data_IF_249429203364
#
_entry.id   IF_249429203364
#
_cell.length_a   1.000
_cell.length_b   1.000
_cell.length_c   1.000
_cell.angle_alpha   90.00
_cell.angle_beta   90.00
_cell.angle_gamma   90.00
#
_symmetry.space_group_name_H-M   'P 1'
#
loop_
_entity.id
_entity.type
_entity.pdbx_description
1 polymer ?
#
# COMPACT_ATOMS: atom_id res chain seq x y z
N UNK A 1 19.02 23.98 -6.32
CA UNK A 1 19.78 24.52 -8.09
C UNK A 1 20.32 23.30 -8.88
N UNK A 2 20.48 22.81 -8.16
CA UNK A 2 20.76 21.19 -8.52
C UNK A 2 20.12 20.54 -9.16
N UNK A 3 18.90 20.50 -8.80
CA UNK A 3 17.88 19.28 -9.45
C UNK A 3 16.69 20.49 -10.08
N UNK A 4 16.41 21.51 -10.17
CA UNK A 4 15.89 22.19 -11.58
C UNK A 4 16.94 22.67 -12.43
N UNK A 5 18.11 22.49 -12.67
CA UNK A 5 18.91 21.86 -13.51
C UNK A 5 18.51 20.68 -14.66
N UNK A 6 18.25 19.48 -13.86
CA UNK A 6 17.83 17.92 -14.07
C UNK A 6 16.93 18.00 -14.65
N UNK A 7 15.72 18.65 -14.35
CA UNK A 7 14.66 18.72 -14.71
C UNK A 7 13.94 19.57 -16.40
N UNK A 8 15.17 20.41 -15.92
CA UNK A 8 15.31 21.76 -17.20
C UNK A 8 16.18 20.94 -18.23
N UNK A 9 16.99 20.11 -18.23
CA UNK A 9 17.47 19.20 -19.09
C UNK A 9 16.39 18.13 -19.53
N UNK A 10 15.50 17.66 -18.36
CA UNK A 10 14.63 16.49 -19.49
C UNK A 10 13.64 17.37 -20.28
N UNK A 11 12.85 18.85 -19.90
CA UNK A 11 12.12 19.03 -20.29
C UNK A 11 12.43 19.53 -21.99
N UNK A 12 13.56 19.89 -21.64
CA UNK A 12 14.31 20.67 -23.08
C UNK A 12 14.42 18.86 -24.13
N UNK A 13 14.88 18.07 -23.60
CA UNK A 13 15.04 16.42 -24.63
C UNK A 13 13.62 16.49 -24.81
N UNK A 14 12.61 16.80 -23.69
CA UNK A 14 11.05 16.45 -24.27
C UNK A 14 10.79 17.18 -25.11
N UNK A 15 10.94 17.71 -25.26
CA UNK A 15 10.86 19.24 -26.59
C UNK A 15 11.11 18.96 -27.95
N UNK A 16 12.52 18.64 -27.70
CA UNK A 16 13.41 18.19 -29.06
C UNK A 16 12.62 16.75 -29.87
N UNK A 17 12.58 15.94 -29.04
CA UNK A 17 11.64 14.38 -29.19
C UNK A 17 10.45 14.61 -30.26
N UNK A 18 9.96 16.29 -29.82
CA UNK A 18 8.67 16.31 -30.06
C UNK A 18 8.80 17.22 -31.43
N UNK A 19 10.49 17.46 -32.04
CA UNK A 19 10.52 18.00 -33.20
C UNK A 19 9.98 19.69 -32.85
N UNK A 20 9.75 19.99 -31.66
CA UNK A 20 9.49 21.55 -31.30
C UNK A 20 10.64 22.65 -31.49
N UNK A 21 10.72 23.86 -31.75
CA UNK A 21 11.69 25.04 -31.37
C UNK A 21 10.95 25.50 -30.12
N UNK A 22 11.83 26.47 -29.77
CA UNK A 22 11.04 27.31 -28.65
C UNK A 22 10.01 28.00 -28.81
N UNK A 23 10.78 28.47 -30.11
CA UNK A 23 9.80 29.79 -31.08
C UNK A 23 8.07 29.08 -31.41
N UNK A 24 8.21 27.69 -31.43
CA UNK A 24 7.09 26.88 -31.63
C UNK A 24 6.00 26.50 -30.78
N UNK A 25 6.42 26.47 -29.39
CA UNK A 25 6.14 26.25 -27.80
C UNK A 25 5.47 27.63 -27.87
N UNK A 26 6.12 28.32 -27.93
CA UNK A 26 5.74 30.43 -27.47
C UNK A 26 4.75 30.54 -28.62
N UNK A 27 4.69 30.11 -29.76
CA UNK A 27 3.47 30.12 -30.67
C UNK A 27 2.15 29.52 -30.36
N UNK A 28 2.49 28.02 -30.14
CA UNK A 28 0.89 27.33 -29.70
C UNK A 28 0.74 27.48 -28.12
N UNK A 29 1.45 27.32 -27.41
CA UNK A 29 0.76 27.60 -25.92
C UNK A 29 1.09 29.16 -24.86
N UNK A 30 1.43 30.21 -25.89
CA UNK A 30 2.41 31.42 -25.14
C UNK A 30 3.08 31.52 -23.87
N UNK A 31 3.89 30.78 -24.11
CA UNK A 31 5.24 30.84 -23.19
C UNK A 31 6.02 30.94 -24.02
N UNK A 32 6.84 32.04 -23.54
CA UNK A 32 7.84 32.92 -24.64
C UNK A 32 8.76 32.38 -24.41
N UNK A 33 9.83 31.92 -25.78
CA UNK A 33 10.69 31.53 -25.83
C UNK A 33 11.73 31.66 -24.29
N UNK A 34 11.95 33.14 -24.62
CA UNK A 34 13.12 33.31 -23.36
C UNK A 34 12.42 32.62 -21.84
N UNK A 35 11.34 32.48 -21.81
CA UNK A 35 11.09 31.61 -20.36
C UNK A 35 11.16 30.43 -20.61
N UNK A 36 10.92 30.01 -21.64
CA UNK A 36 11.38 28.47 -21.82
C UNK A 36 12.44 27.91 -22.24
N UNK A 37 13.55 28.76 -22.51
CA UNK A 37 15.02 28.86 -22.14
C UNK A 37 15.50 28.76 -20.68
N UNK A 38 15.09 29.77 -20.50
CA UNK A 38 15.60 30.47 -18.70
C UNK A 38 15.11 28.88 -17.77
N UNK A 39 13.57 28.13 -18.45
CA UNK A 39 12.97 26.93 -17.62
C UNK A 39 13.98 25.67 -17.70
N UNK A 40 14.32 25.55 -18.99
CA UNK A 40 15.59 24.75 -19.34
C UNK A 40 16.89 24.72 -19.30
N UNK A 41 17.10 25.44 -18.72
CA UNK A 41 18.38 25.84 -18.37
C UNK A 41 18.92 26.25 -17.20
N UNK A 42 17.58 25.84 -16.03
CA UNK A 42 17.55 25.66 -14.54
C UNK A 42 17.64 26.71 -14.08
N UNK A 43 17.46 28.31 -14.83
CA UNK A 43 17.57 29.71 -14.26
C UNK A 43 16.12 30.26 -13.91
N UNK A 44 15.23 29.03 -13.67
CA UNK A 44 13.79 29.60 -13.06
C UNK A 44 14.15 29.49 -11.11
N UNK A 45 13.50 29.99 -10.48
CA UNK A 45 13.34 29.17 -9.14
C UNK A 45 11.88 28.44 -8.90
N UNK A 46 10.92 29.37 -10.08
CA UNK A 46 9.90 28.22 -9.16
C UNK A 46 9.20 28.67 -10.66
N UNK A 47 8.44 27.55 -11.34
CA UNK A 47 7.45 27.42 -12.15
C UNK A 47 5.93 27.13 -12.15
N UNK A 48 5.53 28.05 -12.78
CA UNK A 48 4.04 27.80 -12.33
C UNK A 48 3.03 26.24 -12.24
N UNK A 49 1.84 25.91 -11.99
CA UNK A 49 1.64 25.07 -11.96
C UNK A 49 0.80 24.92 -13.72
N UNK A 50 0.38 26.02 -13.47
CA UNK A 50 -0.59 26.18 -15.47
C UNK A 50 0.50 25.87 -16.50
N UNK A 51 1.77 26.88 -16.33
CA UNK A 51 2.60 26.59 -17.65
C UNK A 51 3.40 24.94 -17.43
N UNK A 52 2.62 24.16 -16.36
CA UNK A 52 3.40 22.39 -16.50
C UNK A 52 2.63 21.72 -16.87
N UNK A 53 0.86 22.18 -16.61
CA UNK A 53 -0.02 22.06 -17.47
C UNK A 53 -0.04 22.35 -18.97
N UNK A 54 -0.23 22.65 -19.78
CA UNK A 54 0.35 23.40 -20.56
C UNK A 54 1.23 22.82 -21.36
N UNK A 55 2.31 22.91 -21.19
CA UNK A 55 3.60 22.07 -21.88
C UNK A 55 3.48 20.28 -21.50
N UNK A 56 2.53 19.93 -19.93
CA UNK A 56 2.69 18.27 -20.54
C UNK A 56 1.15 18.31 -21.50
N UNK A 57 0.12 19.12 -21.74
CA UNK A 57 -0.64 19.16 -23.00
C UNK A 57 0.01 19.01 -24.47
N UNK A 58 0.87 19.92 -24.42
CA UNK A 58 1.62 20.29 -25.89
C UNK A 58 2.58 18.56 -25.73
N UNK A 59 3.48 17.85 -25.10
CA UNK A 59 4.19 17.31 -24.94
C UNK A 59 3.65 15.55 -25.30
N UNK A 60 2.56 15.23 -24.58
CA UNK A 60 1.67 14.47 -24.05
C UNK A 60 2.42 13.68 -22.93
N UNK A 61 3.27 14.57 -22.21
CA UNK A 61 3.87 14.02 -21.01
C UNK A 61 3.54 14.47 -19.68
N UNK A 62 2.98 13.66 -18.60
CA UNK A 62 2.82 13.96 -17.18
C UNK A 62 4.22 14.92 -16.49
N UNK A 63 4.17 16.17 -17.10
CA UNK A 63 5.37 16.95 -16.52
C UNK A 63 5.21 17.64 -14.69
N UNK A 64 4.09 16.95 -14.35
CA UNK A 64 3.74 17.66 -12.84
C UNK A 64 4.40 15.97 -11.95
N UNK A 65 4.38 14.86 -12.51
CA UNK A 65 4.73 13.64 -11.91
C UNK A 65 6.90 13.87 -12.02
N UNK A 66 6.69 14.19 -13.52
CA UNK A 66 8.44 14.44 -13.88
C UNK A 66 9.02 15.64 -12.56
N UNK A 67 8.53 16.58 -12.56
CA UNK A 67 9.21 17.86 -12.18
C UNK A 67 8.47 17.81 -10.35
N UNK A 68 7.95 16.89 -9.77
CA UNK A 68 7.71 16.20 -8.22
C UNK A 68 8.72 14.92 -8.12
N UNK A 69 8.91 14.21 -8.78
CA UNK A 69 9.98 13.33 -8.69
C UNK A 69 11.20 14.11 -8.74
N UNK A 70 11.60 15.14 -9.45
CA UNK A 70 12.76 15.45 -9.33
C UNK A 70 13.56 16.50 -8.72
N UNK A 71 12.29 17.41 -7.90
CA UNK A 71 12.32 18.50 -7.00
C UNK A 71 12.20 17.72 -5.61
N UNK A 72 11.41 16.57 -5.44
CA UNK A 72 10.76 16.36 -4.39
C UNK A 72 11.11 14.77 -4.05
N UNK A 73 12.11 14.13 -4.55
CA UNK A 73 12.45 12.95 -4.52
C UNK A 73 12.46 12.08 -3.41
N UNK A 74 12.71 12.87 -2.17
CA UNK A 74 12.78 12.04 -1.04
C UNK A 74 11.46 11.93 -0.64
N UNK A 75 10.35 12.97 -0.43
CA UNK A 75 9.04 12.98 -0.74
C UNK A 75 8.32 12.34 -1.19
N UNK A 76 8.47 11.74 -2.57
CA UNK A 76 8.41 11.11 -3.51
C UNK A 76 8.42 9.67 -3.16
N UNK A 77 9.90 9.54 -3.02
CA UNK A 77 10.34 8.04 -2.27
C UNK A 77 9.37 7.75 -1.07
N UNK A 78 9.21 8.87 0.10
CA UNK A 78 8.57 8.67 0.96
C UNK A 78 6.71 7.85 0.53
N UNK A 79 6.23 8.67 -0.03
CA UNK A 79 4.72 8.90 -0.39
C UNK A 79 4.76 7.06 -1.60
N UNK A 80 5.91 6.60 -2.37
CA UNK A 80 5.34 5.48 -2.81
C UNK A 80 5.75 4.26 -2.28
N UNK A 81 6.61 4.18 -0.56
CA UNK A 81 7.22 3.08 -0.16
C UNK A 81 5.61 3.21 0.84
N UNK A 82 5.20 4.62 1.46
CA UNK A 82 4.01 4.60 2.11
C UNK A 82 2.54 3.81 1.42
N UNK A 83 2.40 3.87 0.24
CA UNK A 83 1.76 3.76 -0.68
C UNK A 83 1.58 2.04 -1.08
N UNK A 84 2.72 1.54 -1.38
CA UNK A 84 3.08 0.19 -1.13
C UNK A 84 3.06 -0.67 0.01
N UNK A 85 3.85 -0.13 0.95
CA UNK A 85 3.39 -0.90 2.34
C UNK A 85 2.39 -0.39 3.11
N UNK A 86 2.20 0.98 3.38
CA UNK A 86 0.56 1.25 3.85
C UNK A 86 -0.62 0.35 3.61
N UNK A 87 -0.78 0.73 2.15
CA UNK A 87 -2.04 0.80 1.62
C UNK A 87 -2.04 -0.37 0.26
N UNK A 88 -1.22 -0.51 0.13
CA UNK A 88 -0.86 -1.57 -1.41
C UNK A 88 -0.72 -3.05 -0.61
N UNK A 89 -1.29 -3.83 -1.62
CA UNK A 89 -0.72 -5.86 -1.36
C UNK A 89 -0.46 -5.98 -0.10
N UNK A 90 -1.24 -7.10 0.23
CA UNK A 90 -0.62 -8.58 1.22
C UNK A 90 0.47 -8.58 1.00
N UNK A 91 0.57 -8.74 -0.63
CA UNK A 91 2.00 -10.06 -1.00
C UNK A 91 2.80 -8.63 -1.41
N UNK A 92 4.03 -8.72 -0.45
CA UNK A 92 5.19 -7.98 -1.01
C UNK A 92 6.15 -8.82 -0.91
N UNK A 93 6.75 -9.10 -2.63
CA UNK A 93 8.35 -9.87 -2.46
C UNK A 93 9.23 -9.66 -1.71
N UNK A 94 10.49 -10.69 -1.70
CA UNK A 94 11.21 -10.31 -0.78
C UNK A 94 12.19 -9.50 -1.35
N UNK A 95 12.18 -9.66 -2.75
CA UNK A 95 12.93 -8.69 -3.74
C UNK A 95 12.16 -7.23 -4.12
N UNK A 96 11.13 -7.14 -3.95
CA UNK A 96 10.51 -5.98 -3.87
C UNK A 96 10.72 -4.90 -2.60
N UNK A 97 10.95 -5.98 -1.58
CA UNK A 97 10.78 -5.39 0.18
C UNK A 97 12.56 -4.76 0.04
N UNK A 98 13.26 -5.80 -0.73
CA UNK A 98 15.03 -4.93 -0.52
C UNK A 98 14.98 -3.61 -1.54
N UNK A 99 14.38 -3.36 -2.33
CA UNK A 99 14.27 -2.68 -3.54
C UNK A 99 13.76 -1.30 -2.15
N UNK A 100 12.34 -1.55 -1.70
CA UNK A 100 11.76 -0.68 -0.96
C UNK A 100 12.57 -0.24 0.20
N UNK A 101 13.77 -1.41 0.79
CA UNK A 101 14.45 -1.09 1.46
C UNK A 101 15.30 0.02 1.61
N UNK A 102 16.39 -0.27 0.19
CA UNK A 102 17.20 0.74 -0.07
C UNK A 102 16.46 2.23 -0.19
N UNK A 103 15.14 2.03 -0.94
CA UNK A 103 14.88 3.51 -0.60
C UNK A 103 14.40 4.43 0.53
N UNK A 104 14.03 3.03 1.33
CA UNK A 104 13.75 3.98 2.72
C UNK A 104 14.77 4.22 3.48
N UNK A 105 16.12 4.11 2.76
CA UNK A 105 17.26 4.07 3.81
C UNK A 105 17.71 5.79 3.04
N UNK A 106 17.71 6.06 2.09
CA UNK A 106 17.04 7.56 1.44
C UNK A 106 16.37 8.49 2.21
N UNK A 107 15.35 8.14 2.49
CA UNK A 107 14.59 9.10 2.74
C UNK A 107 14.68 9.25 4.40
N UNK A 108 15.47 8.30 4.93
CA UNK A 108 16.43 8.01 6.83
C UNK A 108 17.02 8.76 6.51
N UNK A 109 17.95 9.56 5.15
CA UNK A 109 18.91 10.58 5.58
C UNK A 109 18.65 12.04 5.11
N UNK A 110 17.19 12.01 5.07
CA UNK A 110 16.42 13.77 4.77
C UNK A 110 16.12 14.22 6.20
N UNK A 111 16.91 14.76 6.87
CA UNK A 111 16.66 15.21 8.42
C UNK A 111 15.38 16.27 7.96
N UNK A 112 15.58 16.89 6.80
CA UNK A 112 13.65 18.23 6.79
C UNK A 112 12.53 17.04 6.80
N UNK A 113 12.23 15.64 6.04
CA UNK A 113 11.33 14.84 5.88
C UNK A 113 11.28 14.10 7.10
N UNK A 114 12.33 13.86 7.35
CA UNK A 114 12.10 12.68 9.08
C UNK A 114 11.26 13.66 10.08
N UNK A 115 11.54 15.05 9.88
CA UNK A 115 11.01 15.67 11.04
C UNK A 115 9.26 15.49 10.90
N UNK A 116 8.50 14.85 11.33
CA UNK A 116 7.20 15.11 11.44
C UNK A 116 6.78 13.91 10.65
N UNK A 117 7.11 12.71 10.67
CA UNK A 117 6.88 11.19 9.42
C UNK A 117 8.28 10.16 10.22
N UNK A 118 8.75 11.02 11.58
CA UNK A 118 9.50 10.16 12.38
C UNK A 118 9.04 8.38 12.47
N UNK A 119 7.61 8.39 13.13
CA UNK A 119 6.68 7.58 13.34
C UNK A 119 6.05 6.46 12.22
N UNK A 120 5.85 7.10 11.09
CA UNK A 120 5.63 6.33 10.07
C UNK A 120 7.11 5.69 9.40
N UNK A 121 7.60 6.29 9.46
CA UNK A 121 9.08 5.96 8.57
C UNK A 121 9.78 5.21 9.90
N UNK A 122 9.53 4.53 11.05
CA UNK A 122 10.22 3.53 11.87
C UNK A 122 8.84 2.47 11.45
N UNK A 123 7.74 3.00 11.23
CA UNK A 123 6.35 1.58 10.98
C UNK A 123 7.18 1.22 9.61
N UNK A 124 7.45 1.93 8.75
CA UNK A 124 7.35 1.57 7.19
C UNK A 124 8.92 0.45 7.44
N UNK A 125 10.34 1.06 8.06
CA UNK A 125 11.09 -0.20 8.24
C UNK A 125 11.26 -1.00 8.79
N UNK A 126 10.33 -1.21 10.01
CA UNK A 126 9.95 -2.54 10.61
C UNK A 126 9.31 -3.60 9.80
N UNK A 127 8.14 -2.76 8.84
CA UNK A 127 7.60 -3.72 8.18
C UNK A 127 8.48 -4.42 7.08
N UNK A 128 9.27 -3.76 6.83
CA UNK A 128 10.50 -3.81 5.83
C UNK A 128 11.31 -5.38 6.30
N UNK A 129 11.79 -4.91 7.32
CA UNK A 129 13.09 -5.72 8.93
C UNK A 129 12.16 -7.16 8.81
N UNK A 130 10.60 -6.94 8.98
CA UNK A 130 9.52 -8.30 8.87
C UNK A 130 9.60 -9.10 7.79
N UNK A 131 9.46 -8.46 6.95
CA UNK A 131 9.02 -9.20 5.26
C UNK A 131 10.62 -10.05 5.09
N UNK A 132 11.54 -9.12 5.10
CA UNK A 132 12.99 -10.03 5.28
C UNK A 132 13.57 -10.99 5.84
N UNK A 133 13.07 -10.63 7.08
CA UNK A 133 13.49 -11.43 8.43
C UNK A 133 12.80 -12.24 9.16
N UNK A 134 11.39 -12.85 8.04
CA UNK A 134 11.03 -14.24 8.79
C UNK A 134 11.28 -14.86 10.01
N UNK A 135 12.58 -15.55 10.31
CA UNK A 135 13.08 -15.66 11.28
C UNK A 135 13.15 -15.19 12.62
N UNK A 136 13.08 -13.57 12.91
CA UNK A 136 13.08 -13.18 13.56
C UNK A 136 11.75 -13.12 14.34
N UNK A 137 12.15 -13.17 15.97
CA UNK A 137 11.06 -14.00 17.29
C UNK A 137 9.98 -12.72 17.10
N UNK A 138 8.49 -13.14 16.92
CA UNK A 138 7.71 -12.39 16.66
C UNK A 138 7.67 -11.07 18.49
N UNK A 139 8.33 -12.02 19.48
CA UNK A 139 8.15 -10.88 20.63
C UNK A 139 8.53 -9.68 20.42
N UNK A 140 10.10 -9.79 19.48
CA UNK A 140 10.76 -8.80 19.29
C UNK A 140 10.05 -7.65 18.24
N UNK A 141 9.11 -8.18 17.44
CA UNK A 141 8.59 -7.57 16.25
C UNK A 141 7.37 -6.74 17.25
N UNK A 142 6.73 -7.71 18.10
CA UNK A 142 5.87 -6.98 19.12
C UNK A 142 5.94 -5.80 19.75
N UNK A 143 7.46 -6.13 20.56
CA UNK A 143 7.95 -4.74 21.25
C UNK A 143 8.04 -3.12 20.61
N UNK A 144 8.81 -3.54 19.11
CA UNK A 144 9.58 -2.34 18.58
C UNK A 144 8.01 -1.93 18.01
N UNK A 145 7.04 -2.76 17.77
CA UNK A 145 5.65 -2.32 17.02
C UNK A 145 4.67 -0.96 18.19
N UNK A 146 5.07 -1.87 19.52
CA UNK A 146 4.65 -1.22 20.79
C UNK A 146 5.09 0.20 21.01
N UNK A 147 6.86 0.35 20.93
CA UNK A 147 7.59 0.96 21.58
C UNK A 147 7.17 2.51 20.48
N UNK A 148 6.88 2.28 18.79
CA UNK A 148 6.48 3.24 18.24
C UNK A 148 4.98 3.58 18.46
N UNK A 149 4.11 2.74 18.35
CA UNK A 149 2.75 2.84 18.58
C UNK A 149 2.41 3.82 20.21
N UNK A 150 3.68 3.76 21.21
CA UNK A 150 3.56 3.67 22.89
C UNK A 150 2.30 4.74 23.08
N UNK A 151 2.42 5.83 22.72
CA UNK A 151 1.87 6.51 22.82
C UNK A 151 0.53 6.35 22.79
N UNK A 152 0.03 5.43 21.98
CA UNK A 152 -1.01 4.68 22.42
C UNK A 152 -1.17 4.07 23.77
N UNK A 153 -1.59 5.06 24.66
CA UNK A 153 -2.33 4.63 26.37
C UNK A 153 -3.68 3.63 25.83
N UNK A 154 -3.16 2.74 25.63
CA UNK A 154 -4.27 1.54 25.66
C UNK A 154 -4.71 0.93 27.12
N UNK A 155 -4.95 2.28 27.99
CA UNK A 155 -5.79 2.06 29.29
C UNK A 155 -7.34 2.15 28.49
N UNK A 156 -7.84 0.90 28.18
CA UNK A 156 -9.49 0.88 28.64
C UNK A 156 -9.89 1.21 26.85
N UNK A 157 -9.19 2.65 26.07
CA UNK A 157 -9.92 3.07 25.15
C UNK A 157 -9.21 2.91 23.69
N UNK A 158 -8.31 1.87 23.64
CA UNK A 158 -7.81 1.76 21.89
C UNK A 158 -8.47 2.53 20.80
N UNK A 159 -9.97 2.91 20.73
CA UNK A 159 -10.60 2.85 19.74
C UNK A 159 -11.09 4.56 19.66
N UNK A 160 -10.83 5.37 20.83
CA UNK A 160 -11.20 6.22 20.56
C UNK A 160 -10.21 7.74 19.96
N UNK A 161 -8.86 6.50 19.64
CA UNK A 161 -7.61 7.76 18.87
C UNK A 161 -8.44 7.36 17.24
N UNK A 162 -8.21 8.48 16.19
CA UNK A 162 -7.81 8.13 15.20
C UNK A 162 -6.54 7.97 14.47
N UNK A 163 -6.11 6.77 13.66
CA UNK A 163 -4.77 6.00 13.69
C UNK A 163 -4.60 6.15 11.95
N UNK A 164 -3.46 6.19 11.46
CA UNK A 164 -3.20 6.59 10.14
C UNK A 164 -3.11 5.21 9.55
N UNK A 165 -3.18 5.13 7.84
CA UNK A 165 -4.20 3.79 7.68
C UNK A 165 -2.27 2.78 8.23
N UNK A 166 -1.20 3.06 8.17
CA UNK A 166 -0.23 2.31 8.57
C UNK A 166 0.08 1.96 10.09
N UNK A 167 -0.59 2.71 10.72
CA UNK A 167 -0.63 2.48 12.48
C UNK A 167 -1.78 1.00 12.26
N UNK A 168 -2.64 1.61 11.82
CA UNK A 168 -4.13 0.57 11.41
C UNK A 168 -3.02 -0.71 11.37
N UNK A 169 -2.33 -0.74 9.97
CA UNK A 169 -1.85 -2.32 9.33
C UNK A 169 -0.88 -2.93 10.75
N UNK A 170 -0.48 -1.75 11.33
CA UNK A 170 0.52 -2.59 12.48
C UNK A 170 0.20 -2.83 13.70
N UNK A 171 -1.11 -2.48 13.86
CA UNK A 171 -2.05 -3.39 15.09
C UNK A 171 -2.78 -4.64 14.37
N UNK A 172 -3.41 -4.52 13.07
CA UNK A 172 -3.29 -5.52 12.56
C UNK A 172 -2.72 -6.41 12.49
N UNK A 173 -1.21 -6.45 12.31
CA UNK A 173 0.00 -7.44 12.75
C UNK A 173 0.28 -7.68 14.01
N UNK A 174 -0.10 -6.94 15.20
CA UNK A 174 0.00 -7.60 16.17
C UNK A 174 -0.56 -8.14 16.15
N UNK A 175 -2.19 -7.53 16.04
CA UNK A 175 -3.23 -8.96 15.77
C UNK A 175 -3.41 -10.44 15.48
N UNK A 176 -2.70 -10.56 14.63
CA UNK A 176 -2.42 -11.71 13.90
C UNK A 176 -1.19 -12.51 14.62
N UNK A 177 0.06 -11.99 14.96
CA UNK A 177 0.77 -12.59 16.10
C UNK A 177 0.49 -13.04 16.98
N UNK A 178 -0.45 -12.71 17.92
CA UNK A 178 -0.76 -12.84 19.06
C UNK A 178 -2.29 -12.97 19.26
N UNK A 179 -2.82 -13.83 20.73
CA UNK A 179 -4.15 -14.05 20.54
C UNK A 179 -4.81 -13.11 21.21
N UNK A 180 -4.12 -12.04 22.24
CA UNK A 180 -4.55 -11.39 22.71
C UNK A 180 -3.74 -9.90 23.28
N UNK A 181 -4.04 -8.76 23.28
CA UNK A 181 -3.13 -7.52 23.27
C UNK A 181 -3.75 -7.17 24.29
N UNK A 182 -3.13 -6.91 24.96
CA UNK A 182 -3.71 -5.82 26.76
C UNK A 182 -4.76 -5.74 27.12
N UNK A 183 -5.34 -7.41 26.98
CA UNK A 183 -6.33 -7.79 27.96
C UNK A 183 -8.08 -7.28 27.05
N UNK A 184 -7.50 -7.18 25.80
CA UNK A 184 -8.37 -7.33 24.35
C UNK A 184 -8.28 -8.55 23.72
N UNK A 185 -9.22 -9.25 23.62
CA UNK A 185 -9.60 -10.18 22.20
C UNK A 185 -9.00 -9.47 21.21
N UNK A 186 -8.16 -9.95 20.37
CA UNK A 186 -7.47 -9.29 19.10
C UNK A 186 -8.99 -9.39 18.19
N UNK A 187 -9.59 -9.91 18.26
CA UNK A 187 -11.07 -9.99 17.29
C UNK A 187 -12.03 -8.75 17.75
N UNK A 188 -12.04 -8.47 18.91
CA UNK A 188 -12.41 -7.14 19.42
C UNK A 188 -11.72 -5.90 18.74
N UNK A 189 -10.73 -5.62 19.13
CA UNK A 189 -9.82 -4.69 18.61
C UNK A 189 -9.66 -4.67 16.68
N UNK A 190 -10.11 -5.84 15.87
CA UNK A 190 -10.10 -5.96 14.84
C UNK A 190 -11.49 -5.14 14.03
N UNK A 191 -12.38 -5.79 15.17
CA UNK A 191 -13.93 -5.31 14.97
C UNK A 191 -14.43 -4.06 15.03
N UNK A 192 -13.76 -3.18 16.21
CA UNK A 192 -13.72 -1.48 15.88
C UNK A 192 -12.46 -0.96 14.88
N UNK A 193 -11.50 -1.55 14.76
CA UNK A 193 -10.10 -1.28 13.42
C UNK A 193 -11.41 -0.56 11.95
N UNK A 194 -12.63 -1.97 12.19
CA UNK A 194 -12.80 -2.12 10.72
C UNK A 194 -14.28 -1.26 10.71
N UNK A 195 -14.75 -0.47 11.88
CA UNK A 195 -15.62 -0.01 11.91
C UNK A 195 -15.33 1.41 11.32
N UNK A 196 -13.57 1.96 12.15
CA UNK A 196 -12.98 2.77 12.03
C UNK A 196 -11.87 3.02 10.53
N UNK A 197 -11.65 1.99 9.79
CA UNK A 197 -10.88 2.17 8.80
C UNK A 197 -11.56 2.90 7.58
N UNK A 198 -11.07 3.99 7.34
CA UNK A 198 -11.57 4.76 6.02
C UNK A 198 -10.95 4.13 4.80
N UNK A 199 -9.95 3.36 4.67
CA UNK A 199 -9.23 2.62 3.67
C UNK A 199 -9.53 1.36 3.50
N UNK A 200 -9.45 1.50 2.33
CA UNK A 200 -10.63 -0.18 1.59
C UNK A 200 -9.94 -1.23 1.79
N UNK A 201 -8.67 -1.06 1.07
CA UNK A 201 -7.32 -2.07 1.03
C UNK A 201 -6.84 -2.67 2.58
N UNK A 202 -6.96 -1.39 3.62
CA UNK A 202 -6.67 -1.85 4.98
C UNK A 202 -7.77 -2.55 5.77
N UNK A 203 -9.16 -2.05 5.42
CA UNK A 203 -10.12 -2.90 5.95
C UNK A 203 -10.34 -4.28 5.28
N UNK A 204 -10.00 -4.78 4.30
CA UNK A 204 -9.49 -5.95 3.89
C UNK A 204 -8.54 -6.63 4.46
N UNK A 205 -7.69 -6.39 4.40
CA UNK A 205 -6.53 -6.66 5.47
C UNK A 205 -7.36 -7.32 7.09
N UNK A 206 -7.81 -6.19 7.45
CA UNK A 206 -8.72 -6.14 8.84
C UNK A 206 -9.83 -7.07 8.89
N UNK A 207 -10.70 -7.80 7.50
CA UNK A 207 -12.02 -8.28 7.89
C UNK A 207 -11.11 -9.66 7.35
N UNK A 208 -10.12 -10.10 6.74
CA UNK A 208 -9.44 -11.18 6.60
C UNK A 208 -8.69 -11.71 7.85
N UNK A 209 -7.85 -10.74 8.27
CA UNK A 209 -7.58 -11.19 10.08
C UNK A 209 -8.51 -11.41 11.08
N UNK A 210 -9.76 -11.14 11.03
CA UNK A 210 -10.85 -11.39 11.82
C UNK A 210 -11.74 -12.55 11.31
N UNK A 211 -11.34 -13.02 10.03
CA UNK A 211 -12.24 -14.06 9.38
C UNK A 211 -10.78 -15.22 9.78
N UNK A 212 -9.75 -15.78 9.84
CA UNK A 212 -9.01 -15.79 10.28
C UNK A 212 -8.71 -16.26 11.69
N UNK A 213 -9.30 -15.38 12.54
CA UNK A 213 -9.06 -15.82 13.65
C UNK A 213 -10.53 -16.56 13.99
N UNK A 214 -11.63 -16.04 13.78
CA UNK A 214 -13.06 -16.92 13.72
C UNK A 214 -13.01 -18.29 13.30
N UNK A 215 -12.37 -18.35 12.34
CA UNK A 215 -11.73 -19.76 11.70
C UNK A 215 -11.11 -20.69 12.98
N UNK A 216 -9.76 -20.29 13.28
CA UNK A 216 -8.99 -20.70 14.36
C UNK A 216 -9.54 -20.98 15.32
N UNK A 217 -10.64 -20.08 15.92
CA UNK A 217 -11.45 -20.14 17.14
C UNK A 217 -12.82 -20.86 16.73
N UNK A 218 -13.15 -21.60 15.42
CA UNK A 218 -14.05 -22.86 15.09
C UNK A 218 -15.38 -21.89 15.08
N UNK A 219 -15.62 -21.07 14.45
CA UNK A 219 -16.52 -20.19 14.55
C UNK A 219 -16.78 -19.86 12.99
N UNK A 220 -16.74 -20.87 11.94
CA UNK A 220 -17.33 -21.08 10.93
C UNK A 220 -18.36 -20.04 10.54
N UNK A 221 -19.64 -20.01 10.81
CA UNK A 221 -20.22 -19.23 10.86
C UNK A 221 -20.42 -17.80 11.09
N UNK A 222 -19.77 -17.34 12.01
CA UNK A 222 -19.49 -16.21 12.44
C UNK A 222 -18.59 -15.65 10.83
N UNK A 223 -17.67 -16.67 10.68
CA UNK A 223 -16.51 -15.80 9.72
C UNK A 223 -17.36 -15.89 8.43
N UNK A 224 -18.29 -16.57 7.72
CA UNK A 224 -18.82 -16.52 6.74
C UNK A 224 -19.75 -15.43 6.72
N UNK A 225 -20.26 -14.51 7.61
CA UNK A 225 -20.83 -13.47 8.14
C UNK A 225 -20.19 -12.33 7.35
N UNK A 226 -18.64 -12.30 8.20
CA UNK A 226 -18.19 -11.33 7.62
C UNK A 226 -17.28 -11.53 5.95
N UNK A 227 -17.26 -12.43 5.57
CA UNK A 227 -16.90 -13.48 4.25
C UNK A 227 -18.00 -12.40 3.78
N UNK A 228 -19.35 -12.34 3.86
CA UNK A 228 -20.30 -11.83 2.63
C UNK A 228 -20.37 -10.63 3.08
N UNK A 229 -20.11 -9.87 3.61
CA UNK A 229 -19.87 -8.61 4.05
C UNK A 229 -18.36 -8.36 3.10
N UNK A 230 -17.70 -8.81 3.23
CA UNK A 230 -16.21 -8.61 2.55
C UNK A 230 -16.04 -8.30 1.09
N UNK A 231 -16.76 -9.36 0.67
CA UNK A 231 -16.94 -10.16 -0.56
C UNK A 231 -18.02 -8.47 -1.44
N UNK A 232 -19.20 -8.50 -0.43
CA UNK A 232 -19.84 -7.46 -1.17
C UNK A 232 -19.09 -5.51 -1.42
N UNK A 233 -18.09 -5.68 -0.05
CA UNK A 233 -17.48 -4.17 -0.48
C UNK A 233 -16.37 -4.31 -1.46
N UNK A 234 -15.61 -5.88 -1.55
CA UNK A 234 -14.52 -5.79 -2.48
C UNK A 234 -15.10 -5.91 -3.97
N UNK A 235 -15.98 -6.59 -3.83
CA UNK A 235 -16.79 -6.43 -5.50
C UNK A 235 -17.15 -4.67 -5.56
N UNK A 236 -17.59 -4.03 -5.30
CA UNK A 236 -17.86 -2.67 -5.33
C UNK A 236 -16.58 -2.21 -5.63
N UNK A 237 -15.31 -2.55 -4.71
CA UNK A 237 -14.56 -1.21 -5.22
C UNK A 237 -13.41 -2.34 -6.41
N UNK A 238 -13.63 -2.97 -7.06
CA UNK A 238 -13.12 -3.78 -7.78
C UNK A 238 -11.93 -4.33 -7.64
N UNK A 239 -11.43 -4.67 -6.24
CA UNK A 239 -10.19 -5.49 -5.87
C UNK A 239 -10.36 -7.27 -5.61
N UNK A 240 -9.79 -7.40 -7.17
CA UNK A 240 -9.49 -8.46 -7.27
C UNK A 240 -8.65 -9.75 -6.67
N UNK A 241 -7.55 -9.07 -5.96
CA UNK A 241 -7.09 -9.40 -4.73
C UNK A 241 -7.24 -9.83 -3.74
N UNK A 242 -7.99 -9.08 -2.92
CA UNK A 242 -9.13 -9.13 -2.32
C UNK A 242 -10.22 -10.39 -2.18
N UNK A 243 -10.65 -9.62 -3.51
CA UNK A 243 -11.75 -11.21 -3.87
C UNK A 243 -11.26 -12.57 -3.91
N UNK A 244 -9.98 -12.68 -4.43
CA UNK A 244 -9.14 -13.71 -4.45
C UNK A 244 -9.22 -14.66 -3.13
N UNK A 245 -8.56 -13.53 -2.40
CA UNK A 245 -8.22 -14.11 -0.71
C UNK A 245 -9.68 -14.22 0.09
N UNK A 246 -11.07 -13.66 -0.29
CA UNK A 246 -11.98 -13.94 0.45
C UNK A 246 -13.13 -15.48 0.14
N UNK A 247 -12.79 -15.34 -1.15
CA UNK A 247 -13.59 -16.76 -1.97
C UNK A 247 -12.83 -17.84 -1.40
N UNK A 248 -11.34 -17.61 -1.04
CA UNK A 248 -10.51 -18.82 -0.88
C UNK A 248 -10.91 -18.93 0.73
N UNK A 249 -11.03 -17.64 1.87
CA UNK A 249 -11.88 -18.26 2.84
C UNK A 249 -12.86 -18.64 2.97
N UNK A 250 -13.81 -18.36 2.30
CA UNK A 250 -15.42 -18.80 2.22
C UNK A 250 -14.86 -20.04 1.47
N UNK A 251 -14.38 -20.55 0.80
CA UNK A 251 -14.30 -22.36 0.18
C UNK A 251 -13.71 -22.81 1.47
N UNK A 252 -12.69 -22.74 2.71
CA UNK A 252 -12.45 -23.23 3.50
C UNK A 252 -13.47 -23.19 4.50
N UNK A 253 -14.35 -22.32 4.75
CA UNK A 253 -15.86 -22.11 5.70
C UNK A 253 -16.55 -23.04 5.29
N UNK A 254 -16.91 -22.99 3.59
CA UNK A 254 -17.73 -23.92 3.19
C UNK A 254 -17.81 -25.63 3.56
N UNK A 255 -16.23 -26.17 2.93
CA UNK A 255 -15.92 -26.83 3.26
C UNK A 255 -15.67 -27.64 4.75
N UNK A 256 -15.51 -27.02 5.57
CA UNK A 256 -15.52 -26.96 7.08
C UNK A 256 -16.63 -27.63 7.60
N UNK A 257 -18.07 -26.40 7.08
CA UNK A 257 -19.46 -26.72 7.55
C UNK A 257 -19.87 -28.09 6.37
N UNK A 258 -19.70 -28.60 5.54
CA UNK A 258 -20.07 -29.70 4.68
C UNK A 258 -20.79 -28.81 3.65
N UNK A 259 -20.72 -27.73 3.52
CA UNK A 259 -21.58 -27.02 2.05
C UNK A 259 -20.78 -27.78 0.96
N UNK A 260 -21.48 -27.94 0.00
CA UNK A 260 -21.11 -28.54 -1.20
C UNK A 260 -21.12 -27.18 -2.41
N UNK A 261 -21.03 -26.36 -1.93
CA UNK A 261 -21.09 -25.24 -2.80
C UNK A 261 -19.30 -24.66 -2.58
N UNK A 262 -18.58 -24.74 -1.69
CA UNK A 262 -16.89 -25.04 -1.85
C UNK A 262 -16.30 -24.91 -3.17
N UNK A 263 -16.56 -25.58 -3.79
CA UNK A 263 -16.26 -26.21 -5.34
C UNK A 263 -16.46 -24.85 -6.38
N UNK A 264 -17.45 -23.94 -5.98
CA UNK A 264 -17.96 -22.45 -6.80
C UNK A 264 -16.98 -21.53 -6.33
N UNK A 265 -16.82 -21.49 -5.02
CA UNK A 265 -15.42 -20.65 -4.21
C UNK A 265 -14.37 -20.76 -4.84
N UNK A 266 -13.87 -21.94 -4.51
CA UNK A 266 -12.49 -21.95 -4.82
C UNK A 266 -12.24 -21.57 -6.22
N UNK A 267 -13.29 -21.76 -7.15
CA UNK A 267 -12.91 -21.81 -8.84
C UNK A 267 -12.77 -20.02 -9.00
N UNK A 268 -13.89 -19.53 -7.77
CA UNK A 268 -13.95 -17.74 -8.29
C UNK A 268 -12.87 -17.55 -7.66
N UNK A 269 -12.14 -17.96 -6.24
CA UNK A 269 -10.71 -17.38 -6.07
C UNK A 269 -9.48 -17.52 -6.79
N UNK A 270 -9.38 -18.64 -7.58
CA UNK A 270 -8.62 -18.94 -8.65
C UNK A 270 -8.51 -18.18 -9.96
N UNK A 271 -10.09 -17.57 -10.14
CA UNK A 271 -10.16 -16.83 -11.29
C UNK A 271 -9.70 -15.14 -10.72
N UNK A 272 -10.21 -14.96 -9.82
CA UNK A 272 -10.04 -13.36 -9.40
C UNK A 272 -8.35 -13.40 -9.26
N UNK A 273 -7.73 -14.46 -8.58
CA UNK A 273 -6.13 -14.94 -8.54
C UNK A 273 -5.42 -14.44 -9.89
N UNK A 274 -5.84 -14.78 -10.77
CA UNK A 274 -5.57 -14.84 -12.48
C UNK A 274 -5.64 -13.46 -12.98
N UNK A 275 -6.44 -12.98 -12.62
CA UNK A 275 -7.10 -11.44 -13.23
C UNK A 275 -6.58 -10.47 -12.72
N UNK A 276 -5.96 -10.75 -11.11
CA UNK A 276 -5.30 -9.97 -10.49
C UNK A 276 -3.92 -9.84 -10.99
N UNK A 277 -3.14 -10.84 -11.71
CA UNK A 277 -1.71 -10.96 -12.07
C UNK A 277 -1.14 -11.27 -11.36
N UNK A 278 -1.51 -11.61 -9.83
CA UNK A 278 -0.81 -11.92 -8.64
C UNK A 278 -0.20 -13.37 -9.08
N UNK A 279 0.70 -13.99 -9.44
CA UNK A 279 1.30 -15.51 -9.91
C UNK A 279 1.48 -16.39 -8.50
N UNK A 280 2.32 -15.43 -7.35
CA UNK A 280 2.49 -16.26 -6.53
C UNK A 280 1.26 -16.06 -5.59
N UNK A 281 -0.28 -15.58 -5.69
CA UNK A 281 -1.42 -16.23 -4.66
C UNK A 281 -2.27 -17.09 -5.55
N UNK A 282 -1.95 -16.92 -7.17
CA UNK A 282 -2.62 -18.27 -7.19
C UNK A 282 -2.52 -19.76 -6.78
N UNK A 283 -0.47 -19.29 -7.38
CA UNK A 283 -0.05 -21.03 -6.34
C UNK A 283 0.13 -21.65 -5.25
N UNK A 284 -0.05 -19.79 -4.48
CA UNK A 284 -0.24 -20.31 -2.77
C UNK A 284 -1.53 -21.06 -2.63
N UNK A 285 -2.97 -20.07 -2.94
CA UNK A 285 -4.20 -20.90 -3.24
C UNK A 285 -4.13 -22.42 -3.67
N UNK A 286 -3.67 -22.62 -4.99
CA UNK A 286 -3.75 -24.12 -5.54
C UNK A 286 -3.00 -25.16 -4.95
N UNK A 287 -1.62 -24.76 -3.73
CA UNK A 287 -1.23 -25.31 -3.16
C UNK A 287 -1.79 -25.65 -2.20
N UNK A 288 -3.01 -24.52 -0.94
CA UNK A 288 -3.28 -24.91 -0.26
C UNK A 288 -4.53 -25.90 -0.05
N UNK A 289 -5.22 -25.92 -1.58
CA UNK A 289 -6.36 -26.72 -1.82
C UNK A 289 -5.88 -27.68 -1.80
N UNK A 290 -4.74 -28.23 -2.57
CA UNK A 290 -4.31 -29.64 -2.85
C UNK A 290 -4.36 -30.05 -1.52
N UNK A 291 -3.37 -29.56 -0.60
CA UNK A 291 -3.15 -29.90 0.58
C UNK A 291 -5.01 -30.09 1.49
N UNK A 292 -5.93 -29.20 1.24
CA UNK A 292 -6.83 -29.71 2.17
C UNK A 292 -7.73 -30.88 1.18
N UNK A 293 -7.79 -30.93 -0.16
CA UNK A 293 -8.64 -32.07 -0.61
C UNK A 293 -7.74 -33.93 -0.48
N UNK A 294 -6.44 -33.50 -0.43
CA UNK A 294 -5.58 -34.68 -0.61
C UNK A 294 -5.80 -35.06 0.60
N UNK A 295 -6.50 -34.77 1.49
CA UNK A 295 -5.91 -35.56 3.32
C UNK A 295 -7.66 -35.98 3.19
#
# INVERSE_FOLDING_TARGET
>A
MIKIKEFGKILKNIRLVNNLSQEDVEFIIGISARSLSRLENGNIKNISVDNLIELSSLYGEDLLDIYYKNLFETDYLYEEILNKLGVASIFIEKNEAEILSKKLSIVENDNKLVKGKEKNIKLLRLFLDRIQNKEVDKHVFKERYEDIISNIHIKSNVIDRKYSTIEMRALVNICNDFKEYKSFSNYEILDKLSQKCNNNIVRMLIYNSMINRLYIDYRSNEAMRIITKAINEATINKDLEALSMLYYDKFICEHDLGDKTYNESINYAKTCAKLSGFVSLNETIERKYNSLILK
#
